data_IF_526291319509
#
_entry.id   IF_526291319509
#
_cell.length_a   1.000
_cell.length_b   1.000
_cell.length_c   1.000
_cell.angle_alpha   90.00
_cell.angle_beta   90.00
_cell.angle_gamma   90.00
#
_symmetry.space_group_name_H-M   'P 1'
#
loop_
_entity.id
_entity.type
_entity.pdbx_description
1 polymer ?
#
# COMPACT_ATOMS: atom_id res chain seq x y z
N UNK A 1 -40.55 15.75 -57.49
CA UNK A 1 -40.42 16.49 -56.53
C UNK A 1 -39.45 15.73 -55.12
N UNK A 2 -38.33 15.27 -55.04
CA UNK A 2 -37.69 14.58 -54.38
C UNK A 2 -37.37 14.76 -52.87
N UNK A 3 -37.68 14.10 -51.69
CA UNK A 3 -37.43 14.28 -50.53
C UNK A 3 -35.92 15.02 -50.20
N UNK A 4 -35.71 16.18 -49.55
CA UNK A 4 -34.62 16.31 -49.19
C UNK A 4 -35.50 17.49 -47.12
N UNK A 5 -34.89 16.97 -46.36
CA UNK A 5 -35.12 17.52 -44.88
C UNK A 5 -35.33 16.54 -44.14
N UNK A 6 -34.82 15.48 -44.43
CA UNK A 6 -35.57 14.23 -42.84
C UNK A 6 -34.27 13.71 -42.86
N UNK A 7 -33.20 14.32 -42.28
CA UNK A 7 -31.82 13.82 -41.97
C UNK A 7 -31.25 14.41 -40.87
N UNK A 8 -31.56 15.34 -40.37
CA UNK A 8 -31.07 15.80 -39.30
C UNK A 8 -31.65 15.40 -37.93
N UNK A 9 -31.01 14.38 -37.23
CA UNK A 9 -31.05 14.41 -35.66
C UNK A 9 -30.49 12.96 -35.62
N UNK A 10 -29.44 12.33 -36.27
CA UNK A 10 -28.80 11.20 -35.82
C UNK A 10 -26.98 11.60 -35.38
N UNK A 11 -27.10 12.63 -34.24
CA UNK A 11 -25.99 12.93 -33.75
C UNK A 11 -25.94 12.07 -32.21
N UNK A 12 -25.04 11.11 -32.55
CA UNK A 12 -24.00 10.10 -31.70
C UNK A 12 -24.16 10.01 -29.90
N UNK A 13 -24.69 8.44 -29.85
CA UNK A 13 -24.88 7.95 -28.58
C UNK A 13 -23.25 7.81 -28.17
N UNK A 14 -22.46 7.52 -29.41
CA UNK A 14 -20.96 7.51 -28.77
C UNK A 14 -19.98 8.28 -27.92
N UNK A 15 -20.39 9.63 -28.00
CA UNK A 15 -19.43 10.65 -26.77
C UNK A 15 -19.51 10.26 -25.42
N UNK A 16 -20.41 9.58 -24.79
CA UNK A 16 -20.48 9.23 -23.31
C UNK A 16 -19.80 8.30 -23.51
N UNK A 17 -19.35 6.94 -24.19
CA UNK A 17 -18.67 5.79 -23.61
C UNK A 17 -17.24 6.16 -23.78
N UNK A 18 -16.72 6.74 -24.70
CA UNK A 18 -15.03 7.26 -24.35
C UNK A 18 -14.43 8.34 -23.42
N UNK A 19 -15.33 9.49 -22.99
CA UNK A 19 -15.25 9.80 -21.31
C UNK A 19 -14.96 8.83 -20.35
N UNK A 20 -15.71 7.96 -20.34
CA UNK A 20 -15.92 6.78 -19.07
C UNK A 20 -14.68 5.85 -19.21
N UNK A 21 -14.14 5.26 -20.46
CA UNK A 21 -12.72 4.85 -21.10
C UNK A 21 -11.80 5.72 -20.96
N UNK A 22 -11.76 6.81 -20.77
CA UNK A 22 -10.60 7.39 -20.73
C UNK A 22 -10.48 7.80 -19.20
N UNK A 23 -11.81 8.05 -18.49
CA UNK A 23 -11.64 8.33 -16.63
C UNK A 23 -11.03 6.87 -16.25
N UNK A 24 -11.58 5.78 -16.69
CA UNK A 24 -11.40 4.23 -16.78
C UNK A 24 -9.60 4.49 -16.89
N UNK A 25 -8.82 4.74 -17.91
CA UNK A 25 -7.91 4.68 -18.54
C UNK A 25 -6.72 5.73 -16.86
N UNK A 26 -7.24 6.60 -16.79
CA UNK A 26 -6.33 7.54 -16.21
C UNK A 26 -6.72 7.31 -14.92
N UNK A 27 -7.64 6.61 -13.80
CA UNK A 27 -7.88 5.92 -12.93
C UNK A 27 -6.90 4.83 -12.84
N UNK A 28 -6.65 4.11 -13.39
CA UNK A 28 -5.83 3.08 -13.65
C UNK A 28 -4.36 3.22 -13.72
N UNK A 29 -3.84 4.21 -14.88
CA UNK A 29 -2.64 4.82 -14.89
C UNK A 29 -2.46 5.38 -13.27
N UNK A 30 -3.16 5.83 -13.14
CA UNK A 30 -2.96 6.90 -11.78
C UNK A 30 -2.76 5.72 -10.38
N UNK A 31 -3.47 4.15 -10.67
CA UNK A 31 -3.55 3.52 -9.40
C UNK A 31 -2.07 2.79 -9.48
N UNK A 32 -1.48 2.56 -10.72
CA UNK A 32 -0.41 1.79 -11.28
C UNK A 32 0.35 2.33 -10.62
N UNK A 33 0.79 4.02 -10.93
CA UNK A 33 1.74 4.98 -10.12
C UNK A 33 1.81 5.36 -8.43
N UNK A 34 0.40 5.58 -8.06
CA UNK A 34 0.46 5.43 -6.62
C UNK A 34 0.69 4.00 -6.21
N UNK A 35 0.91 2.91 -6.72
CA UNK A 35 1.07 1.72 -6.13
C UNK A 35 2.55 1.31 -6.30
N UNK A 36 3.35 1.92 -7.26
CA UNK A 36 4.87 2.01 -7.40
C UNK A 36 5.48 2.96 -6.31
N UNK A 37 4.95 3.89 -5.74
CA UNK A 37 5.37 5.05 -4.69
C UNK A 37 5.93 4.62 -3.62
N UNK A 38 6.64 4.63 -2.80
CA UNK A 38 7.59 3.85 -1.92
C UNK A 38 6.95 5.29 -0.89
N UNK A 39 6.45 4.58 0.56
CA UNK A 39 5.58 5.41 1.28
C UNK A 39 6.49 4.72 2.86
N UNK A 40 5.92 5.48 3.94
CA UNK A 40 6.18 5.08 5.46
C UNK A 40 4.80 4.45 5.60
N UNK A 41 4.94 3.65 7.39
CA UNK A 41 3.89 3.18 7.46
C UNK A 41 3.41 3.92 8.88
N UNK A 42 2.46 4.34 9.14
CA UNK A 42 2.51 5.13 10.95
C UNK A 42 0.60 4.62 11.24
N UNK A 43 0.63 4.24 12.74
CA UNK A 43 -0.26 3.86 13.02
C UNK A 43 -1.10 4.96 14.12
N UNK A 44 -2.31 4.25 14.19
CA UNK A 44 -3.64 4.64 15.11
C UNK A 44 -4.20 4.21 15.81
N UNK A 45 -4.70 4.17 17.55
CA UNK A 45 -5.49 2.99 17.87
C UNK A 45 -7.08 2.62 16.92
N UNK A 46 -7.52 2.27 16.98
CA UNK A 46 -8.89 1.91 16.49
C UNK A 46 -9.55 2.06 17.72
N UNK A 47 -9.22 2.73 19.05
CA UNK A 47 -10.26 2.70 20.28
C UNK A 47 -9.50 3.30 20.84
N UNK A 48 -9.91 4.33 21.63
CA UNK A 48 -8.67 5.19 22.35
C UNK A 48 -8.82 4.48 23.91
N UNK A 49 -7.41 4.96 24.21
CA UNK A 49 -6.98 4.71 25.64
C UNK A 49 -5.76 5.49 26.07
N UNK A 50 -5.24 5.14 27.55
CA UNK A 50 -4.25 5.92 28.15
C UNK A 50 -2.73 5.69 27.05
N UNK A 51 -2.59 4.84 25.86
CA UNK A 51 -1.93 4.90 25.04
C UNK A 51 -2.15 5.51 24.02
N UNK A 52 -3.27 5.98 23.48
CA UNK A 52 -3.24 6.51 22.09
C UNK A 52 -2.51 7.85 21.99
N UNK A 53 -1.95 8.76 22.75
CA UNK A 53 -0.74 9.99 22.68
C UNK A 53 0.20 9.12 22.43
N UNK A 54 0.93 8.16 22.19
CA UNK A 54 2.18 7.66 22.13
C UNK A 54 2.12 6.57 20.36
N UNK A 55 1.06 6.10 20.59
CA UNK A 55 0.25 5.46 19.25
C UNK A 55 0.05 6.32 18.02
N UNK A 56 -0.77 7.54 17.77
CA UNK A 56 -1.08 8.12 17.42
C UNK A 56 0.32 9.17 16.35
N UNK A 57 0.27 8.70 15.35
CA UNK A 57 1.50 8.77 14.40
C UNK A 57 2.82 8.20 14.57
N UNK A 58 2.74 6.86 15.16
CA UNK A 58 3.88 6.14 15.66
C UNK A 58 4.33 5.71 14.33
N UNK A 59 5.71 5.09 13.70
CA UNK A 59 6.56 4.80 12.98
C UNK A 59 6.24 3.43 12.91
N UNK A 60 6.51 2.79 11.64
CA UNK A 60 6.93 1.17 11.64
C UNK A 60 8.15 0.80 11.15
N UNK A 61 9.41 0.36 12.09
CA UNK A 61 10.35 -0.09 11.50
C UNK A 61 10.43 -1.55 11.49
N UNK A 62 11.63 -2.13 10.67
CA UNK A 62 12.29 -3.54 10.53
C UNK A 62 13.05 -3.60 11.43
N UNK A 63 12.98 -4.58 12.25
CA UNK A 63 14.05 -5.32 13.56
C UNK A 63 13.82 -6.91 13.47
N UNK A 64 14.68 -7.45 13.29
CA UNK A 64 14.82 -9.61 13.47
C UNK A 64 14.11 -10.35 12.53
N UNK A 65 13.86 -9.61 11.19
CA UNK A 65 12.45 -10.22 10.20
C UNK A 65 11.19 -10.05 11.16
N UNK A 66 11.12 -8.92 11.80
CA UNK A 66 9.56 -8.57 12.26
C UNK A 66 9.17 -7.33 12.03
N UNK A 67 8.18 -7.15 12.11
CA UNK A 67 7.43 -5.77 11.96
C UNK A 67 7.59 -4.70 13.20
N UNK A 68 7.55 -3.64 14.02
CA UNK A 68 7.32 -3.55 15.04
C UNK A 68 7.01 -1.65 14.69
N UNK A 69 6.41 -1.25 15.86
CA UNK A 69 5.62 -0.01 16.31
C UNK A 69 6.57 0.91 17.36
N UNK A 70 7.59 1.89 17.20
CA UNK A 70 8.04 2.63 17.91
C UNK A 70 7.36 3.20 18.58
N UNK A 71 6.96 3.25 19.96
CA UNK A 71 6.43 4.42 20.63
C UNK A 71 7.15 5.49 21.70
N UNK A 72 8.35 5.32 21.02
CA UNK A 72 9.13 5.86 21.56
C UNK A 72 10.24 7.13 20.73
N UNK A 73 10.08 6.95 19.78
CA UNK A 73 10.33 7.91 18.57
C UNK A 73 11.68 8.06 18.69
N UNK A 74 12.13 6.68 19.41
CA UNK A 74 13.94 7.00 19.44
C UNK A 74 14.72 5.94 18.27
N UNK A 75 13.93 4.99 17.92
CA UNK A 75 14.53 3.93 16.91
C UNK A 75 14.59 4.55 15.54
N UNK A 76 14.54 5.93 15.21
CA UNK A 76 14.56 7.14 14.03
C UNK A 76 16.21 7.30 14.41
N UNK A 77 16.13 7.72 15.25
CA UNK A 77 17.60 8.16 15.88
C UNK A 77 18.78 7.22 16.12
N UNK A 78 18.39 5.74 16.41
CA UNK A 78 19.36 4.78 16.44
C UNK A 78 19.33 4.10 15.34
N UNK A 79 19.20 4.49 13.95
CA UNK A 79 19.22 4.19 12.73
C UNK A 79 18.50 2.94 12.21
N UNK A 80 17.29 2.96 12.97
CA UNK A 80 16.78 1.44 12.42
C UNK A 80 16.16 2.15 11.20
N UNK A 81 15.91 1.18 10.19
CA UNK A 81 15.40 1.08 9.20
C UNK A 81 13.83 1.38 9.20
N UNK A 82 12.73 2.71 8.85
CA UNK A 82 11.83 2.24 8.89
C UNK A 82 11.14 1.66 7.78
N UNK A 83 10.06 1.35 7.96
CA UNK A 83 9.42 0.59 6.89
C UNK A 83 9.16 1.58 5.93
N UNK A 84 9.97 1.07 4.54
CA UNK A 84 9.64 1.79 3.29
C UNK A 84 9.08 1.39 2.27
N UNK A 85 7.37 1.10 2.34
CA UNK A 85 6.76 0.08 1.79
C UNK A 85 6.22 0.45 0.29
N UNK A 86 6.12 -0.20 -0.70
CA UNK A 86 4.99 0.05 -1.79
C UNK A 86 4.45 -1.25 -2.48
N UNK A 87 4.00 -1.45 -3.50
CA UNK A 87 3.15 -2.44 -3.39
C UNK A 87 3.91 -3.33 -4.79
N UNK A 88 3.80 -4.57 -4.69
CA UNK A 88 3.86 -5.45 -6.49
C UNK A 88 3.40 -6.60 -6.94
N UNK A 89 2.93 -6.93 -8.41
CA UNK A 89 2.82 -7.87 -8.04
C UNK A 89 3.38 -9.31 -7.65
N UNK A 90 2.52 -10.51 -6.70
CA UNK A 90 3.47 -11.69 -6.30
C UNK A 90 3.20 -12.54 -7.49
N UNK A 91 4.44 -13.41 -7.48
CA UNK A 91 4.39 -14.41 -8.13
C UNK A 91 3.30 -15.17 -8.08
N UNK A 92 2.67 -15.74 -9.41
CA UNK A 92 1.73 -16.76 -9.36
C UNK A 92 0.25 -16.90 -8.09
N UNK A 93 0.10 -15.35 -7.74
CA UNK A 93 -1.17 -15.06 -7.02
C UNK A 93 -2.51 -14.21 -7.63
N UNK A 94 -1.94 -14.10 -8.89
CA UNK A 94 -2.59 -12.97 -9.19
C UNK A 94 -4.27 -14.39 -9.53
N UNK A 95 -4.10 -15.10 -10.26
CA UNK A 95 -5.47 -16.03 -10.13
C UNK A 95 -6.06 -16.30 -9.14
N UNK A 96 -5.08 -17.07 -7.96
CA UNK A 96 -5.82 -17.60 -7.00
C UNK A 96 -6.39 -16.39 -5.94
N UNK A 97 -6.11 -15.20 -5.85
CA UNK A 97 -6.89 -13.99 -5.34
C UNK A 97 -7.38 -13.58 -6.04
N UNK A 98 -7.51 -13.87 -7.53
CA UNK A 98 -9.33 -13.40 -8.42
C UNK A 98 -10.00 -15.09 -8.10
N UNK A 99 -9.77 -16.05 -8.00
CA UNK A 99 -10.37 -16.95 -7.43
C UNK A 99 -11.10 -17.04 -6.31
N UNK A 100 -10.48 -16.23 -5.43
CA UNK A 100 -11.08 -15.70 -4.06
C UNK A 100 -11.87 -14.90 -3.93
N UNK A 101 -12.17 -14.14 -5.41
CA UNK A 101 -13.56 -12.85 -5.08
C UNK A 101 -12.12 -11.52 -5.01
N UNK A 102 -11.15 -11.56 -4.86
CA UNK A 102 -10.60 -9.91 -4.86
C UNK A 102 -10.42 -9.92 -6.75
N UNK A 103 -10.62 -8.50 -6.57
CA UNK A 103 -11.07 -8.10 -8.06
C UNK A 103 -9.62 -7.92 -8.39
N UNK A 104 -8.37 -7.59 -7.75
CA UNK A 104 -6.99 -7.29 -8.01
C UNK A 104 -6.44 -7.89 -6.80
N UNK A 105 -5.17 -7.97 -6.91
CA UNK A 105 -4.28 -8.57 -5.92
C UNK A 105 -2.64 -8.45 -6.14
N UNK A 106 -1.91 -7.73 -4.98
CA UNK A 106 -0.60 -7.64 -5.25
C UNK A 106 -0.04 -7.89 -3.63
N UNK A 107 1.12 -8.02 -3.55
CA UNK A 107 2.25 -8.25 -2.56
C UNK A 107 2.61 -7.01 -2.13
N UNK A 108 3.03 -6.90 -0.78
CA UNK A 108 3.67 -5.39 -0.19
C UNK A 108 5.42 -5.79 -0.02
N UNK A 109 6.19 -4.90 -0.46
CA UNK A 109 6.95 -4.96 -0.38
C UNK A 109 7.97 -3.96 0.62
N UNK A 110 9.10 -4.23 1.19
CA UNK A 110 9.55 -3.21 1.98
C UNK A 110 11.54 -3.25 1.61
N UNK A 111 11.85 -1.99 1.68
CA UNK A 111 13.26 -1.95 1.60
C UNK A 111 13.83 -1.68 3.02
N UNK A 112 15.12 -2.83 3.17
CA UNK A 112 15.70 -3.31 4.60
C UNK A 112 16.91 -2.29 4.66
N UNK A 113 17.82 -1.53 3.49
CA UNK A 113 18.51 -0.64 3.22
C UNK A 113 18.40 0.45 2.56
N UNK A 114 18.69 1.44 2.48
CA UNK A 114 18.81 2.51 1.85
C UNK A 114 19.73 2.76 0.45
N UNK A 115 20.92 2.18 0.78
CA UNK A 115 22.22 1.97 -0.46
C UNK A 115 22.95 0.59 -0.01
N UNK A 116 22.88 -0.18 -0.83
CA UNK A 116 21.88 -0.15 -2.27
C UNK A 116 20.76 -0.65 -1.58
N UNK A 117 19.36 -0.54 -2.21
CA UNK A 117 18.02 -0.97 -1.67
C UNK A 117 17.51 -2.33 -1.93
N UNK A 118 17.79 -3.24 -0.97
CA UNK A 118 17.71 -4.29 -0.92
C UNK A 118 15.81 -4.28 -0.55
N UNK A 119 15.45 -5.45 -1.25
CA UNK A 119 14.08 -5.53 -1.22
C UNK A 119 13.46 -7.08 -0.02
N UNK A 120 12.40 -6.18 0.66
CA UNK A 120 12.13 -8.16 1.01
C UNK A 120 10.69 -8.17 0.81
N UNK A 121 9.46 -8.98 0.87
CA UNK A 121 8.59 -9.02 1.05
C UNK A 121 8.13 -8.95 2.08
N UNK A 122 6.81 -8.68 2.10
CA UNK A 122 5.77 -8.54 3.87
C UNK A 122 5.01 -9.22 3.41
N UNK A 123 4.52 -10.02 4.51
CA UNK A 123 3.47 -11.31 5.04
C UNK A 123 3.53 -11.35 6.36
N UNK A 124 2.25 -11.91 6.08
CA UNK A 124 1.78 -12.67 7.45
C UNK A 124 1.99 -14.39 7.90
N UNK A 125 2.55 -14.30 9.07
CA UNK A 125 3.05 -15.64 9.36
C UNK A 125 2.10 -16.44 9.68
N UNK A 126 1.91 -17.74 9.05
CA UNK A 126 0.27 -18.29 9.16
C UNK A 126 -0.02 -19.30 10.34
N UNK A 127 1.25 -19.37 11.34
CA UNK A 127 1.23 -20.01 12.75
C UNK A 127 1.01 -18.86 13.66
N UNK A 128 2.03 -18.09 13.45
CA UNK A 128 2.22 -16.69 14.54
C UNK A 128 1.04 -15.51 14.35
N UNK A 129 0.90 -15.70 13.22
CA UNK A 129 0.12 -14.31 12.76
C UNK A 129 0.69 -12.88 13.10
N UNK A 130 2.42 -13.42 13.00
CA UNK A 130 2.94 -11.89 12.88
C UNK A 130 3.12 -11.08 11.93
N UNK A 131 3.26 -10.13 11.69
CA UNK A 131 4.00 -9.55 9.97
C UNK A 131 5.39 -9.29 10.47
N UNK A 132 5.45 -10.03 9.33
CA UNK A 132 7.25 -10.47 8.96
C UNK A 132 7.49 -9.55 7.83
N UNK A 133 8.66 -9.71 7.73
CA UNK A 133 9.40 -9.80 6.36
C UNK A 133 10.58 -10.68 5.50
N UNK A 134 10.93 -10.46 4.60
CA UNK A 134 11.72 -11.50 4.51
C UNK A 134 12.15 -11.82 2.91
N UNK A 135 13.05 -13.11 2.03
CA UNK A 135 13.52 -13.07 1.04
C UNK A 135 12.21 -13.63 0.58
N UNK A 136 11.95 -14.03 -0.78
CA UNK A 136 10.92 -14.68 -1.46
C UNK A 136 10.84 -16.30 -1.34
N UNK A 137 11.86 -17.10 -0.41
CA UNK A 137 11.78 -18.49 -0.17
C UNK A 137 11.17 -18.04 1.17
N UNK A 138 11.44 -17.02 2.04
CA UNK A 138 10.78 -17.18 3.69
C UNK A 138 9.20 -16.97 3.20
N UNK A 139 8.42 -16.58 2.56
CA UNK A 139 7.53 -16.42 2.40
C UNK A 139 6.55 -17.31 1.92
N UNK A 140 7.18 -18.56 1.27
CA UNK A 140 6.41 -19.52 0.98
C UNK A 140 5.49 -20.39 1.75
N UNK A 141 4.22 -20.73 1.47
CA UNK A 141 3.32 -21.07 2.74
C UNK A 141 2.56 -20.37 3.53
N UNK A 142 3.21 -18.88 3.58
CA UNK A 142 2.71 -18.25 4.58
C UNK A 142 1.65 -17.12 3.44
N UNK A 143 0.89 -16.23 4.36
CA UNK A 143 0.11 -15.56 3.66
C UNK A 143 0.57 -14.05 3.44
N UNK A 144 0.78 -14.23 2.10
CA UNK A 144 1.40 -12.78 1.43
C UNK A 144 0.78 -11.83 0.70
N UNK A 145 -0.83 -11.99 0.96
CA UNK A 145 -1.67 -11.04 0.18
C UNK A 145 -2.79 -11.40 0.11
N UNK A 146 -3.99 -10.99 -0.68
CA UNK A 146 -3.67 -9.46 -0.87
C UNK A 146 -3.35 -8.00 -0.35
N UNK A 147 -2.43 -7.57 -0.50
CA UNK A 147 -2.29 -6.35 0.48
C UNK A 147 -3.05 -5.02 -0.79
N UNK A 148 -4.02 -4.22 0.14
CA UNK A 148 -4.66 -3.33 -0.79
C UNK A 148 -3.96 -1.93 0.51
N UNK A 149 -4.96 -0.62 -0.37
CA UNK A 149 -4.87 0.28 0.61
C UNK A 149 -6.58 1.15 0.37
N UNK A 150 -7.33 1.26 1.40
CA UNK A 150 -8.74 1.86 1.14
C UNK A 150 -8.69 3.31 0.15
N UNK A 151 -10.09 2.87 -0.89
CA UNK A 151 -9.87 3.75 -1.83
C UNK A 151 -10.21 5.06 -1.42
N UNK A 152 -10.73 5.59 -0.59
CA UNK A 152 -10.70 7.01 0.10
C UNK A 152 -9.84 7.82 0.80
N UNK A 153 -8.81 6.75 1.68
CA UNK A 153 -7.55 7.66 2.15
C UNK A 153 -6.40 6.56 2.91
N UNK A 154 -5.58 6.00 1.90
CA UNK A 154 -4.43 5.39 2.10
C UNK A 154 -4.37 4.30 3.63
N UNK A 155 -5.52 4.02 4.38
CA UNK A 155 -5.42 3.18 5.00
C UNK A 155 -4.88 1.59 5.03
N UNK A 156 -4.35 1.07 5.25
CA UNK A 156 -3.68 -0.14 5.03
C UNK A 156 -4.14 -1.41 4.83
N UNK A 157 -4.79 -2.38 4.31
CA UNK A 157 -5.51 -3.98 4.68
C UNK A 157 -4.80 -4.92 3.62
N UNK A 158 -5.02 -5.81 4.28
CA UNK A 158 -4.67 -7.35 4.24
C UNK A 158 -5.87 -8.33 3.91
N UNK A 159 -5.92 -8.75 2.66
CA UNK A 159 -7.36 -9.58 2.26
C UNK A 159 -8.12 -9.10 2.65
N UNK A 160 -8.29 -8.01 2.22
CA UNK A 160 -9.51 -7.17 1.82
C UNK A 160 -10.23 -6.00 3.56
N UNK A 161 -9.64 -6.40 4.32
CA UNK A 161 -10.12 -5.51 5.64
C UNK A 161 -8.76 -5.06 6.86
N UNK A 162 -9.09 -4.90 7.51
CA UNK A 162 -8.34 -4.08 8.52
C UNK A 162 -8.01 -4.56 9.77
N UNK A 163 -7.73 -5.76 9.87
CA UNK A 163 -7.41 -6.24 11.38
C UNK A 163 -5.95 -6.34 11.86
N UNK A 164 -5.25 -5.30 12.21
CA UNK A 164 -4.22 -5.05 12.32
C UNK A 164 -4.28 -4.76 14.21
N UNK A 165 -2.91 -5.34 14.97
CA UNK A 165 -2.85 -5.81 16.31
C UNK A 165 -1.75 -5.39 16.79
N UNK A 166 -1.18 -4.11 17.75
CA UNK A 166 -0.33 -3.92 18.01
C UNK A 166 -0.08 -4.62 19.47
N UNK A 167 0.90 -5.76 19.66
CA UNK A 167 0.97 -6.90 20.75
C UNK A 167 2.39 -6.14 21.42
N UNK A 168 2.08 -6.20 23.11
CA UNK A 168 3.55 -5.75 23.62
C UNK A 168 3.87 -7.30 23.99
N UNK A 169 5.22 -7.78 23.73
CA UNK A 169 5.60 -8.98 23.79
C UNK A 169 6.57 -9.10 25.19
N UNK A 170 6.85 -8.40 25.55
CA UNK A 170 7.44 -8.34 26.60
C UNK A 170 6.91 -6.66 27.55
N UNK A 171 6.79 -7.10 28.52
CA UNK A 171 5.71 -5.70 29.39
C UNK A 171 6.66 -4.53 29.84
N UNK A 172 7.05 -3.61 29.37
CA UNK A 172 7.20 -1.83 29.47
C UNK A 172 8.19 -1.99 28.34
N UNK A 173 7.58 -2.76 27.41
CA UNK A 173 8.55 -2.45 25.97
C UNK A 173 8.56 -1.07 25.27
N UNK A 174 8.49 -0.28 24.92
CA UNK A 174 8.46 0.78 23.64
C UNK A 174 8.28 0.48 22.41
N UNK A 175 8.55 -0.63 22.10
CA UNK A 175 8.84 -1.49 20.79
C UNK A 175 7.42 -2.63 20.85
N UNK A 176 6.47 -2.52 19.77
CA UNK A 176 5.25 -3.02 20.02
C UNK A 176 5.21 -4.04 19.02
N UNK A 177 5.19 -5.39 18.66
CA UNK A 177 5.62 -6.30 17.97
C UNK A 177 3.95 -6.01 16.95
N UNK A 178 4.03 -5.82 15.26
CA UNK A 178 2.85 -5.84 14.40
C UNK A 178 2.39 -8.00 14.61
N UNK A 179 1.14 -7.65 14.62
CA UNK A 179 0.21 -8.97 14.31
C UNK A 179 -1.22 -8.58 13.57
N UNK A 180 -1.49 -9.58 12.18
CA UNK A 180 -2.91 -9.46 12.06
C UNK A 180 -3.69 -10.33 12.31
N UNK A 181 -4.87 -10.10 12.85
CA UNK A 181 -5.94 -11.25 13.40
C UNK A 181 -6.56 -12.07 11.76
N UNK A 182 -5.78 -13.08 11.60
CA UNK A 182 -6.90 -13.10 10.12
C UNK A 182 -7.85 -14.15 10.12
N UNK A 183 -8.72 -14.91 11.56
CA UNK A 183 -9.57 -15.44 11.74
C UNK A 183 -10.40 -14.70 12.61
N UNK A 184 -10.50 -13.09 13.16
CA UNK A 184 -11.14 -12.31 13.78
C UNK A 184 -11.54 -12.70 14.61
N UNK A 185 -10.59 -13.24 15.78
CA UNK A 185 -10.75 -13.92 16.78
C UNK A 185 -10.20 -13.28 18.17
N UNK A 186 -9.27 -12.10 17.74
CA UNK A 186 -8.20 -11.22 18.91
C UNK A 186 -7.65 -11.66 18.75
N UNK A 187 -6.51 -12.67 17.72
CA UNK A 187 -5.73 -13.69 18.12
C UNK A 187 -5.57 -14.79 19.19
N UNK A 188 -6.54 -15.14 19.72
CA UNK A 188 -7.34 -16.04 21.00
C UNK A 188 -7.16 -17.24 20.68
N UNK A 189 -6.91 -17.96 19.70
CA UNK A 189 -6.92 -19.51 19.56
C UNK A 189 -5.46 -19.97 20.33
N UNK A 190 -6.03 -21.41 20.66
CA UNK A 190 -5.05 -21.54 21.38
C UNK A 190 -3.63 -22.07 21.22
N UNK A 191 -2.85 -21.21 22.04
CA UNK A 191 -1.65 -21.17 21.99
C UNK A 191 -0.67 -20.26 20.97
N UNK A 192 -1.76 -19.12 20.22
CA UNK A 192 -1.68 -17.70 20.00
C UNK A 192 -1.10 -16.74 21.09
N UNK A 193 -0.95 -15.57 20.59
CA UNK A 193 -0.49 -14.76 21.59
C UNK A 193 -1.85 -13.74 22.63
N UNK A 194 -2.84 -14.04 22.08
CA UNK A 194 -4.03 -13.81 22.74
C UNK A 194 -4.16 -14.59 24.12
N UNK A 195 -3.99 -15.78 23.49
CA UNK A 195 -3.94 -16.62 24.78
C UNK A 195 -3.01 -16.57 25.85
N UNK A 196 -1.87 -16.04 25.25
CA UNK A 196 -0.97 -16.16 26.63
C UNK A 196 -0.88 -14.46 27.96
N UNK A 197 -1.97 -14.29 28.10
CA UNK A 197 -2.27 -13.06 28.81
C UNK A 197 -1.50 -11.34 27.85
N UNK A 198 -0.92 -11.57 27.05
CA UNK A 198 -0.22 -10.28 26.42
C UNK A 198 -1.26 -9.04 25.99
N UNK A 199 -0.29 -7.91 26.55
CA UNK A 199 -1.36 -6.74 25.94
C UNK A 199 -1.47 -6.82 24.68
N UNK A 200 -2.87 -6.47 24.12
CA UNK A 200 -2.94 -5.96 22.78
C UNK A 200 -4.08 -4.66 22.49
N UNK A 201 -3.59 -3.87 21.41
CA UNK A 201 -4.40 -2.96 20.63
C UNK A 201 -4.25 -2.93 19.42
N UNK A 202 -6.33 -3.19 19.09
CA UNK A 202 -6.59 -2.66 17.91
C UNK A 202 -5.81 -1.54 16.62
N UNK A 203 -5.63 -1.52 16.00
CA UNK A 203 -5.05 -0.23 15.13
C UNK A 203 -5.38 -0.33 13.68
N UNK A 204 -5.50 0.98 13.57
CA UNK A 204 -5.72 1.33 12.09
C UNK A 204 -4.12 1.80 11.48
N UNK A 205 -3.52 1.19 10.50
CA UNK A 205 -2.23 1.58 9.81
C UNK A 205 -2.72 2.55 8.50
N UNK A 206 -2.14 3.81 8.20
CA UNK A 206 -1.74 4.48 7.18
C UNK A 206 -0.90 4.76 6.54
N UNK A 207 -0.65 4.78 5.22
CA UNK A 207 0.26 5.31 4.80
C UNK A 207 0.64 6.93 4.50
N UNK A 208 1.82 6.87 4.89
CA UNK A 208 2.57 7.92 4.77
C UNK A 208 3.59 8.70 3.96
N UNK A 209 3.50 9.47 2.85
CA UNK A 209 4.54 9.57 1.54
C UNK A 209 5.31 10.52 2.72
N UNK A 210 6.43 10.13 1.75
CA UNK A 210 7.81 11.10 2.44
C UNK A 210 7.76 12.27 2.17
N UNK A 211 7.93 13.47 2.73
CA UNK A 211 8.02 14.65 1.99
C UNK A 211 8.39 14.91 1.31
N UNK A 212 8.21 15.71 -0.13
CA UNK A 212 9.33 15.75 -1.27
C UNK A 212 10.13 17.27 -0.84
N UNK A 213 11.43 17.44 -1.05
CA UNK A 213 12.36 18.34 -0.97
C UNK A 213 11.63 19.48 -1.59
N UNK A 214 12.00 21.04 -1.82
CA UNK A 214 12.57 21.55 -2.77
C UNK A 214 12.68 21.33 -4.06
N UNK A 215 14.23 20.44 -3.87
CA UNK A 215 15.01 20.47 -5.00
C UNK A 215 14.80 19.54 -6.04
N UNK A 216 14.00 18.15 -5.00
CA UNK A 216 13.33 16.90 -5.93
C UNK A 216 12.30 17.65 -5.95
N UNK A 217 11.05 18.64 -5.95
CA UNK A 217 9.80 19.00 -6.39
C UNK A 217 10.49 19.86 -7.64
N UNK A 218 11.39 20.69 -7.96
CA UNK A 218 11.92 21.18 -8.99
C UNK A 218 12.23 20.27 -10.40
N UNK A 219 12.76 19.79 -9.62
CA UNK A 219 13.59 18.43 -10.76
C UNK A 219 12.36 17.92 -11.33
N UNK A 220 11.19 17.24 -10.59
CA UNK A 220 10.02 16.87 -11.05
C UNK A 220 9.55 17.78 -12.08
N UNK A 221 9.32 19.23 -11.80
CA UNK A 221 8.76 20.00 -12.62
C UNK A 221 9.23 20.23 -14.10
N UNK A 222 10.47 20.14 -13.69
CA UNK A 222 11.43 20.51 -15.08
C UNK A 222 11.10 19.34 -15.56
N UNK A 223 11.33 17.75 -15.40
CA UNK A 223 10.96 16.47 -16.16
C UNK A 223 9.56 16.86 -16.83
N UNK A 224 8.23 16.72 -15.93
CA UNK A 224 7.19 17.37 -16.76
C UNK A 224 7.08 18.16 -17.74
N UNK A 225 7.67 19.33 -17.81
CA UNK A 225 8.28 20.15 -18.60
C UNK A 225 8.10 19.75 -20.04
N UNK A 226 9.84 19.05 -19.76
CA UNK A 226 10.90 18.19 -20.90
C UNK A 226 8.99 17.04 -21.36
N UNK A 227 9.36 16.36 -20.57
CA UNK A 227 8.02 15.69 -21.58
C UNK A 227 6.88 16.05 -21.62
N UNK A 228 6.14 16.80 -21.79
CA UNK A 228 5.24 17.80 -22.31
C UNK A 228 5.71 18.28 -23.73
N UNK A 229 7.00 18.99 -23.94
CA UNK A 229 7.20 19.42 -24.92
C UNK A 229 7.52 18.31 -26.13
N UNK A 230 8.07 17.54 -25.18
CA UNK A 230 8.50 16.26 -26.19
C UNK A 230 6.95 15.76 -27.15
N UNK A 231 5.78 15.37 -26.26
CA UNK A 231 4.53 15.34 -26.74
C UNK A 231 4.18 15.81 -27.80
N UNK A 232 4.23 17.41 -27.38
CA UNK A 232 3.89 18.18 -28.12
C UNK A 232 4.51 18.19 -29.69
N UNK A 233 6.06 18.20 -29.61
CA UNK A 233 6.80 18.23 -30.62
C UNK A 233 6.33 17.04 -31.50
N UNK A 234 6.31 15.61 -30.63
CA UNK A 234 6.05 14.44 -31.76
C UNK A 234 4.07 14.58 -32.17
N UNK A 235 3.34 14.95 -31.67
CA UNK A 235 2.41 15.33 -32.31
C UNK A 235 2.34 16.16 -33.14
N UNK A 236 3.25 17.45 -33.23
CA UNK A 236 3.48 18.05 -34.93
C UNK A 236 4.20 17.90 -36.06
N UNK A 237 4.95 16.35 -35.88
CA UNK A 237 5.26 15.88 -36.46
C UNK A 237 4.06 14.78 -37.28
N UNK A 238 3.69 13.69 -36.61
CA UNK A 238 2.23 13.34 -37.11
C UNK A 238 1.59 13.95 -38.17
N UNK A 239 1.77 15.32 -37.72
CA UNK A 239 0.56 15.64 -38.74
C UNK A 239 1.01 16.12 -40.62
N UNK A 240 2.48 16.15 -40.71
CA UNK A 240 2.90 16.62 -41.88
C UNK A 240 3.04 15.53 -42.78
N UNK A 241 2.33 14.50 -43.07
CA UNK A 241 2.28 13.05 -43.24
C UNK A 241 1.01 13.63 -44.17
N UNK A 242 0.11 14.18 -45.25
CA UNK A 242 -0.28 13.96 -46.11
C UNK A 242 -0.75 14.89 -47.21
#
# INVERSE_FOLDING_TARGET
>A
MVLGIMTAIAACPAIIGTTEAIRHGQRENNREEHRGRKHNLVVTLLRRSEYSQRFDGAYIFLKDNKVWIDISGVSRREGLHPVTSYFLPYPNMEAVWQAQGFRRGEGMVTTISVDPPFLNWVYVDKETHEVKYGVRTDTVGQFVGPWDVTKTDRRLSFQGWEGFVAVEENEGDLMWALYFDVEDDGLRDKGRVGDQGKRMLALEIWRREPRVGYDAAMEEREDRIKARGELDNGSSASTTVS
#
